data_IF_659898132981
#
_entry.id   IF_659898132981
#
_cell.length_a   1.000
_cell.length_b   1.000
_cell.length_c   1.000
_cell.angle_alpha   90.00
_cell.angle_beta   90.00
_cell.angle_gamma   90.00
#
_symmetry.space_group_name_H-M   'P 1'
#
loop_
_entity.id
_entity.type
_entity.pdbx_description
1 polymer ?
#
# COMPACT_ATOMS: atom_id res chain seq x y z
N UNK A 1 -12.61 28.98 17.91
CA UNK A 1 -12.01 29.12 19.06
C UNK A 1 -10.93 27.85 19.98
N UNK A 2 -10.28 27.29 19.61
CA UNK A 2 -9.26 25.59 19.67
C UNK A 2 -10.17 25.50 21.25
N UNK A 3 -10.65 23.85 20.55
CA UNK A 3 -11.37 23.37 21.55
C UNK A 3 -10.55 22.67 22.81
N UNK A 4 -10.89 22.66 24.24
CA UNK A 4 -9.90 22.24 25.31
C UNK A 4 -9.19 21.02 24.61
N UNK A 5 -7.93 20.82 25.09
CA UNK A 5 -7.18 19.08 24.86
C UNK A 5 -6.42 19.50 26.00
N UNK A 6 -5.92 18.28 26.26
CA UNK A 6 -4.83 17.48 27.43
C UNK A 6 -3.54 18.04 26.73
N UNK A 7 -2.89 18.54 27.92
CA UNK A 7 -1.39 18.98 27.68
C UNK A 7 -1.46 20.34 26.27
N UNK A 8 -2.53 20.76 26.15
CA UNK A 8 -2.50 22.09 25.17
C UNK A 8 -3.06 23.27 25.55
N UNK A 9 -2.57 24.78 25.82
CA UNK A 9 -2.97 25.29 26.52
C UNK A 9 -4.03 26.28 25.88
N UNK A 10 -5.03 27.05 26.69
CA UNK A 10 -6.49 27.56 26.38
C UNK A 10 -6.88 28.37 26.97
N UNK A 11 -7.56 29.14 26.24
CA UNK A 11 -8.18 30.67 26.30
C UNK A 11 -9.36 30.65 26.35
N UNK A 12 -10.26 31.40 27.57
CA UNK A 12 -11.85 30.95 27.48
C UNK A 12 -12.36 32.55 27.44
N UNK A 13 -13.19 32.87 27.57
CA UNK A 13 -13.33 34.24 28.04
C UNK A 13 -14.86 34.23 29.19
N UNK A 14 -14.98 35.12 30.10
CA UNK A 14 -15.54 34.95 31.02
C UNK A 14 -16.49 36.81 31.20
N UNK A 15 -17.29 36.72 31.70
CA UNK A 15 -18.20 37.88 32.28
C UNK A 15 -18.50 38.30 33.82
N UNK A 16 -17.71 39.09 34.28
CA UNK A 16 -18.30 39.31 35.80
C UNK A 16 -19.20 40.20 36.18
N UNK A 17 -20.44 39.32 36.88
CA UNK A 17 -21.64 39.59 37.10
C UNK A 17 -21.24 41.15 38.06
N UNK A 18 -21.56 42.39 38.38
CA UNK A 18 -21.43 43.30 39.26
C UNK A 18 -22.06 43.31 40.42
N UNK A 19 -21.31 43.69 41.50
CA UNK A 19 -21.84 43.49 42.70
C UNK A 19 -22.85 44.22 43.13
N UNK A 20 -22.60 45.71 42.98
CA UNK A 20 -23.41 46.84 43.02
C UNK A 20 -24.78 46.35 42.48
N UNK A 21 -24.70 46.09 40.80
CA UNK A 21 -25.94 45.72 40.03
C UNK A 21 -25.75 44.13 39.43
N UNK A 22 -26.40 43.14 40.51
CA UNK A 22 -26.68 41.66 39.93
C UNK A 22 -26.95 41.50 38.16
N UNK A 23 -27.61 43.04 38.02
CA UNK A 23 -28.21 42.49 36.60
C UNK A 23 -27.46 43.28 35.37
N UNK A 24 -25.99 43.24 35.47
CA UNK A 24 -25.07 44.04 34.61
C UNK A 24 -23.88 43.23 34.73
N UNK A 25 -23.31 43.09 33.59
CA UNK A 25 -21.86 43.02 33.75
C UNK A 25 -20.94 43.83 34.47
N UNK A 26 -19.96 43.69 35.38
CA UNK A 26 -18.95 44.72 35.49
C UNK A 26 -17.91 44.88 34.37
N UNK A 27 -17.92 46.36 34.38
CA UNK A 27 -17.07 47.03 32.88
C UNK A 27 -15.71 47.43 33.88
N UNK A 28 -14.38 46.86 33.50
CA UNK A 28 -13.36 46.83 33.71
C UNK A 28 -13.01 46.93 35.09
N UNK A 29 -13.43 45.48 35.49
CA UNK A 29 -12.84 44.24 36.55
C UNK A 29 -12.16 44.69 37.21
N UNK A 30 -11.78 45.11 38.05
CA UNK A 30 -10.23 44.90 38.59
C UNK A 30 -9.92 43.46 39.18
N UNK A 31 -8.16 43.54 38.31
CA UNK A 31 -8.14 42.17 39.05
C UNK A 31 -7.01 41.79 39.32
N UNK A 32 -6.45 41.09 40.48
CA UNK A 32 -5.29 40.45 41.45
C UNK A 32 -4.95 39.61 41.22
N UNK A 33 -3.90 39.37 41.72
CA UNK A 33 -3.51 37.52 42.28
C UNK A 33 -4.44 37.31 43.40
N UNK A 34 -5.13 36.23 43.19
CA UNK A 34 -5.52 35.67 44.05
C UNK A 34 -7.35 35.79 43.77
N UNK A 35 -7.38 36.25 42.54
CA UNK A 35 -8.87 36.38 42.61
C UNK A 35 -9.39 35.27 41.61
N UNK A 36 -8.41 34.66 40.91
CA UNK A 36 -8.61 33.74 39.85
C UNK A 36 -7.77 32.53 40.35
N UNK A 37 -8.60 31.64 40.32
CA UNK A 37 -7.85 30.00 41.33
C UNK A 37 -8.04 28.95 40.71
N UNK A 38 -7.14 27.96 40.11
CA UNK A 38 -7.95 26.45 39.28
C UNK A 38 -7.87 25.74 40.19
N UNK A 39 -8.00 24.39 40.01
CA UNK A 39 -8.71 23.59 40.99
C UNK A 39 -8.17 22.33 39.44
N UNK A 40 -7.19 21.29 40.04
CA UNK A 40 -7.00 20.42 38.91
C UNK A 40 -7.33 18.46 39.78
N UNK A 41 -8.65 18.35 38.83
CA UNK A 41 -9.39 17.12 39.13
C UNK A 41 -9.72 16.53 40.69
N UNK A 42 -10.25 18.10 41.00
CA UNK A 42 -10.51 18.23 42.80
C UNK A 42 -9.59 18.26 43.61
N UNK A 43 -8.60 18.54 43.19
CA UNK A 43 -7.34 19.06 44.12
C UNK A 43 -7.51 20.41 44.38
N UNK A 44 -6.76 21.55 45.62
CA UNK A 44 -6.87 22.31 46.10
C UNK A 44 -6.45 23.53 45.02
N UNK A 45 -7.32 24.22 45.55
CA UNK A 45 -7.24 25.35 44.98
C UNK A 45 -6.36 26.54 44.92
N UNK A 46 -5.09 26.65 43.57
CA UNK A 46 -4.25 27.50 43.69
C UNK A 46 -4.61 28.83 42.59
N UNK A 47 -3.23 29.44 43.15
CA UNK A 47 -3.41 30.53 41.90
C UNK A 47 -3.51 30.22 40.45
N UNK A 48 -3.79 30.63 39.02
CA UNK A 48 -3.31 30.46 37.83
C UNK A 48 -2.01 30.78 37.63
N UNK A 49 -1.09 30.12 36.90
CA UNK A 49 -0.02 30.98 36.29
C UNK A 49 0.10 32.49 35.75
N UNK A 50 -0.89 32.49 35.08
CA UNK A 50 -1.19 33.47 34.30
C UNK A 50 -1.69 34.31 34.67
N UNK A 51 -1.99 36.06 35.18
CA UNK A 51 -3.06 36.38 36.08
C UNK A 51 -4.48 37.01 34.57
N UNK A 52 -5.75 36.45 34.60
CA UNK A 52 -6.88 36.89 33.64
C UNK A 52 -6.35 38.47 33.33
N UNK A 53 -6.75 38.68 32.47
CA UNK A 53 -7.15 40.25 31.38
C UNK A 53 -8.01 40.58 30.83
N UNK A 54 -8.80 42.18 31.32
CA UNK A 54 -9.86 42.59 31.09
C UNK A 54 -9.39 42.95 29.21
N UNK A 55 -9.97 42.13 28.01
CA UNK A 55 -9.92 42.34 26.37
C UNK A 55 -11.68 42.13 25.93
N UNK A 56 -11.43 43.30 25.36
CA UNK A 56 -10.42 44.50 24.94
C UNK A 56 -10.40 45.83 26.22
N UNK A 57 -9.44 45.81 26.37
CA UNK A 57 -9.03 46.94 27.36
C UNK A 57 -10.36 48.09 27.69
N UNK A 58 -10.66 48.03 28.59
CA UNK A 58 -12.27 48.70 29.52
C UNK A 58 -13.44 48.13 28.77
N UNK A 59 -13.99 47.07 28.34
CA UNK A 59 -14.59 45.97 28.36
C UNK A 59 -14.87 45.06 29.44
N UNK A 60 -15.64 44.30 29.10
CA UNK A 60 -16.24 43.65 29.83
C UNK A 60 -16.11 41.85 30.26
N UNK A 61 -15.22 41.91 29.19
CA UNK A 61 -14.76 40.41 29.13
C UNK A 61 -13.52 39.88 29.54
N UNK A 62 -13.05 39.42 30.19
CA UNK A 62 -12.07 38.84 31.09
C UNK A 62 -11.22 37.46 30.29
N UNK A 63 -10.12 37.68 30.28
CA UNK A 63 -9.64 36.46 29.33
C UNK A 63 -8.59 35.87 30.33
N UNK A 64 -9.39 34.30 30.35
CA UNK A 64 -8.74 33.61 31.44
C UNK A 64 -7.73 32.70 30.14
N UNK A 65 -6.44 32.61 30.69
CA UNK A 65 -5.19 32.08 30.04
C UNK A 65 -4.41 30.60 31.12
N UNK A 66 -5.23 29.46 30.93
CA UNK A 66 -4.80 28.28 31.18
C UNK A 66 -3.34 27.51 30.16
N UNK A 67 -2.45 27.46 31.22
CA UNK A 67 -0.91 26.80 30.38
C UNK A 67 -1.33 25.69 30.02
N UNK A 68 -0.65 25.07 29.59
CA UNK A 68 -0.07 23.62 28.99
C UNK A 68 -0.26 22.45 30.04
N UNK A 69 0.61 22.98 30.90
CA UNK A 69 0.58 22.12 32.26
C UNK A 69 -0.30 22.25 33.17
N UNK A 70 -0.98 23.56 32.71
CA UNK A 70 -2.51 23.29 34.21
C UNK A 70 -3.73 22.45 33.15
N UNK A 71 -3.43 22.14 31.76
CA UNK A 71 -4.49 21.39 31.18
C UNK A 71 -3.92 19.73 30.70
N UNK A 72 -2.96 18.94 31.85
CA UNK A 72 -2.28 17.99 31.72
C UNK A 72 -3.17 16.99 33.04
N UNK A 73 -4.77 17.14 32.61
CA UNK A 73 -5.35 16.96 34.01
C UNK A 73 -6.94 16.11 32.95
N UNK A 74 -7.83 16.03 33.89
CA UNK A 74 -9.09 15.56 33.31
C UNK A 74 -10.06 16.44 33.02
N UNK A 75 -10.51 16.99 34.56
CA UNK A 75 -11.11 18.45 34.63
C UNK A 75 -10.63 19.53 35.54
N UNK A 76 -10.55 20.54 34.94
CA UNK A 76 -10.28 21.81 35.39
C UNK A 76 -11.44 22.92 35.96
N UNK A 77 -11.70 23.35 37.09
CA UNK A 77 -12.31 23.61 37.66
C UNK A 77 -11.96 25.59 38.19
N UNK A 78 -12.06 26.32 36.95
CA UNK A 78 -11.81 27.77 37.63
C UNK A 78 -12.82 28.71 38.56
N UNK A 79 -12.38 28.85 39.62
CA UNK A 79 -13.24 29.72 40.47
C UNK A 79 -12.54 31.28 40.47
N UNK A 80 -13.44 32.33 40.58
CA UNK A 80 -12.92 33.41 40.81
C UNK A 80 -14.04 34.18 42.16
N UNK A 81 -13.36 34.67 42.95
CA UNK A 81 -13.70 35.30 44.20
C UNK A 81 -12.85 36.67 44.02
N UNK A 82 -13.71 37.49 44.19
CA UNK A 82 -13.02 39.25 44.65
C UNK A 82 -12.38 38.78 45.95
N UNK A 83 -11.28 38.66 45.94
CA UNK A 83 -10.66 39.14 47.19
C UNK A 83 -10.42 39.92 48.07
N UNK A 84 -10.59 41.26 47.31
CA UNK A 84 -10.16 42.57 47.73
C UNK A 84 -10.95 43.42 46.95
N UNK A 85 -12.31 43.68 47.01
CA UNK A 85 -12.78 44.82 46.32
C UNK A 85 -14.36 44.92 46.50
N UNK A 86 -15.07 43.71 46.34
CA UNK A 86 -16.64 43.68 45.68
C UNK A 86 -17.33 44.04 44.89
N UNK A 87 -16.59 44.22 43.96
CA UNK A 87 -16.60 44.82 42.87
C UNK A 87 -17.55 43.98 41.89
N UNK A 88 -17.49 42.61 41.89
CA UNK A 88 -17.79 41.82 41.47
C UNK A 88 -18.53 40.44 42.33
N UNK A 89 -19.25 39.71 41.28
CA UNK A 89 -19.67 38.49 42.56
C UNK A 89 -18.64 37.12 42.25
N UNK A 90 -18.97 36.24 43.08
CA UNK A 90 -17.94 35.20 42.46
C UNK A 90 -18.38 34.17 41.74
N UNK A 91 -17.90 33.16 40.76
CA UNK A 91 -18.60 32.10 40.20
C UNK A 91 -17.55 30.87 39.98
N UNK A 92 -17.68 30.20 38.84
CA UNK A 92 -17.01 28.95 38.67
C UNK A 92 -17.65 28.76 37.18
N UNK A 93 -16.03 28.61 36.68
CA UNK A 93 -16.42 27.63 35.54
C UNK A 93 -15.54 26.41 35.34
N UNK A 94 -16.05 25.24 34.77
CA UNK A 94 -15.75 23.46 34.50
C UNK A 94 -15.44 23.50 33.29
N UNK A 95 -14.52 23.22 33.19
CA UNK A 95 -13.63 22.65 31.84
C UNK A 95 -13.64 21.03 31.84
N UNK A 96 -13.87 20.15 30.92
CA UNK A 96 -13.68 18.84 30.74
C UNK A 96 -12.72 18.75 29.45
N UNK A 97 -11.58 18.27 29.70
CA UNK A 97 -10.44 18.45 28.97
C UNK A 97 -9.96 16.79 28.56
N UNK A 98 -10.66 16.46 27.44
CA UNK A 98 -10.35 15.53 26.53
C UNK A 98 -8.86 15.27 26.03
N UNK A 99 -8.09 13.91 26.08
CA UNK A 99 -7.09 13.90 25.57
C UNK A 99 -7.16 13.96 24.01
N UNK A 100 -8.27 13.84 23.04
CA UNK A 100 -8.69 14.13 21.71
C UNK A 100 -9.35 14.78 21.61
N UNK A 101 -9.66 15.28 20.66
CA UNK A 101 -11.04 16.51 19.90
C UNK A 101 -11.23 15.98 18.24
N UNK A 102 -12.38 16.68 18.00
CA UNK A 102 -12.72 16.47 17.00
C UNK A 102 -12.00 16.98 15.56
N UNK A 103 -10.55 18.47 15.95
CA UNK A 103 -9.85 18.78 15.27
C UNK A 103 -8.45 17.56 15.12
N UNK A 104 -8.28 17.12 16.10
CA UNK A 104 -7.36 15.81 16.27
C UNK A 104 -7.44 14.74 15.39
N UNK A 105 -8.51 14.36 15.17
CA UNK A 105 -9.11 13.09 14.79
C UNK A 105 -8.76 12.77 13.56
N UNK A 106 -8.05 11.36 12.98
CA UNK A 106 -7.31 11.57 11.68
C UNK A 106 -8.04 11.71 10.62
N UNK A 107 -7.53 13.06 9.65
CA UNK A 107 -8.12 13.46 8.39
C UNK A 107 -8.89 11.97 7.85
N UNK A 108 -9.63 12.02 6.59
CA UNK A 108 -10.40 10.68 5.96
C UNK A 108 -8.96 9.56 5.57
N UNK A 109 -8.38 10.85 5.00
CA UNK A 109 -6.94 10.74 4.05
C UNK A 109 -5.67 9.92 5.04
N UNK A 110 -5.83 9.94 6.31
CA UNK A 110 -5.01 9.33 7.31
C UNK A 110 -5.61 7.69 7.61
N UNK A 111 -7.05 7.82 7.55
CA UNK A 111 -7.95 6.33 7.66
C UNK A 111 -7.70 5.31 5.94
N UNK A 112 -7.82 6.10 5.39
CA UNK A 112 -7.38 5.57 3.72
C UNK A 112 -6.33 5.74 3.42
N UNK A 113 -5.04 4.94 3.65
CA UNK A 113 -3.77 4.75 2.79
C UNK A 113 -4.13 4.47 1.00
N UNK A 114 -4.85 5.30 0.54
CA UNK A 114 -4.68 4.75 -0.99
C UNK A 114 -3.26 5.64 -1.24
N UNK A 115 -2.82 4.69 -2.19
CA UNK A 115 -1.23 4.47 -2.53
C UNK A 115 -1.00 5.68 -3.60
N UNK A 116 -2.30 7.30 -3.79
CA UNK A 116 -2.44 8.65 -4.24
C UNK A 116 -2.88 9.24 -3.51
N UNK A 117 -2.49 9.80 -2.17
CA UNK A 117 -3.34 10.85 -1.94
C UNK A 117 -2.73 11.90 -2.78
N UNK A 118 -4.43 12.97 -2.95
CA UNK A 118 -3.98 14.35 -3.73
C UNK A 118 -4.64 14.22 -4.90
N UNK A 119 -5.85 13.49 -4.87
CA UNK A 119 -6.49 13.25 -6.58
C UNK A 119 -7.46 14.96 -7.15
N UNK A 120 -5.87 15.75 -7.06
CA UNK A 120 -6.71 17.25 -7.68
C UNK A 120 -6.74 17.40 -9.20
N UNK A 121 -5.70 16.46 -9.61
CA UNK A 121 -5.34 16.47 -10.97
C UNK A 121 -5.84 15.14 -11.91
N UNK A 122 -6.06 15.62 -12.97
CA UNK A 122 -6.39 14.62 -14.38
C UNK A 122 -5.05 13.69 -14.32
N UNK A 123 -5.96 12.14 -14.08
CA UNK A 123 -5.09 10.87 -14.13
C UNK A 123 -4.55 10.77 -12.73
N UNK A 124 -5.17 11.54 -11.54
CA UNK A 124 -4.47 10.85 -10.47
C UNK A 124 -5.60 9.68 -9.70
N UNK A 125 -6.56 9.58 -10.28
CA UNK A 125 -7.72 8.93 -9.71
C UNK A 125 -6.62 6.69 -9.78
N UNK A 126 -7.24 6.15 -9.13
CA UNK A 126 -6.68 4.73 -8.77
C UNK A 126 -6.53 4.18 -9.95
N UNK A 127 -5.42 3.37 -10.14
CA UNK A 127 -4.74 2.25 -10.89
C UNK A 127 -6.01 1.19 -10.62
N UNK A 128 -6.83 0.52 -11.49
CA UNK A 128 -7.06 -0.90 -11.64
C UNK A 128 -6.34 -1.80 -10.96
N UNK A 129 -5.99 -2.23 -9.68
CA UNK A 129 -5.73 -3.37 -9.16
C UNK A 129 -6.31 -4.51 -10.02
N UNK A 130 -5.54 -4.79 -11.19
CA UNK A 130 -6.01 -6.19 -12.07
C UNK A 130 -6.87 -6.84 -11.08
N UNK A 131 -8.16 -7.34 -10.96
CA UNK A 131 -8.42 -9.04 -10.87
C UNK A 131 -8.48 -10.28 -11.13
N UNK A 132 -7.84 -11.32 -10.12
CA UNK A 132 -7.98 -12.31 -10.65
C UNK A 132 -9.07 -12.72 -11.94
N UNK A 133 -10.03 -11.86 -11.97
CA UNK A 133 -11.07 -11.96 -13.00
C UNK A 133 -10.92 -11.69 -14.48
N UNK A 134 -9.94 -9.98 -14.08
CA UNK A 134 -9.75 -9.62 -15.37
C UNK A 134 -8.29 -10.47 -15.90
N UNK A 135 -7.62 -10.98 -15.20
CA UNK A 135 -6.35 -12.07 -15.47
C UNK A 135 -6.84 -13.23 -16.37
N UNK A 136 -8.11 -13.70 -15.75
CA UNK A 136 -8.57 -14.73 -16.19
C UNK A 136 -9.18 -14.89 -17.83
N UNK A 137 -9.98 -13.51 -17.78
CA UNK A 137 -10.86 -13.12 -18.56
C UNK A 137 -9.84 -12.51 -20.14
N UNK A 138 -8.66 -11.76 -19.67
CA UNK A 138 -8.33 -11.55 -21.09
C UNK A 138 -7.44 -12.39 -21.95
N UNK A 139 -8.54 -12.41 -22.81
CA UNK A 139 -8.06 -13.09 -24.22
C UNK A 139 -6.39 -12.96 -24.87
N UNK A 140 -5.65 -12.06 -24.04
CA UNK A 140 -4.43 -12.03 -24.88
C UNK A 140 -3.07 -12.48 -23.69
N UNK A 141 -2.59 -13.49 -23.83
CA UNK A 141 -2.11 -14.09 -23.20
C UNK A 141 -0.88 -14.16 -24.38
N UNK A 142 0.30 -13.58 -23.41
CA UNK A 142 1.42 -13.56 -24.90
C UNK A 142 2.47 -14.68 -24.48
N UNK A 143 2.74 -15.76 -25.32
CA UNK A 143 3.85 -16.26 -24.88
C UNK A 143 5.38 -16.09 -25.17
N UNK A 144 6.33 -15.93 -24.77
CA UNK A 144 7.59 -15.92 -24.53
C UNK A 144 8.41 -17.03 -24.36
N UNK A 145 9.20 -17.68 -25.25
CA UNK A 145 10.12 -19.01 -25.44
C UNK A 145 11.31 -18.86 -24.67
N UNK A 146 11.90 -19.41 -24.54
CA UNK A 146 13.12 -19.56 -23.54
C UNK A 146 14.28 -18.75 -24.38
N UNK A 147 15.10 -17.97 -24.30
CA UNK A 147 16.05 -17.09 -24.28
C UNK A 147 17.41 -17.55 -24.50
N UNK A 148 17.14 -18.12 -23.21
CA UNK A 148 18.51 -18.60 -22.65
C UNK A 148 18.60 -19.93 -21.81
N UNK A 149 19.06 -21.28 -22.17
CA UNK A 149 18.99 -22.44 -21.05
C UNK A 149 20.73 -22.61 -20.41
N UNK A 150 20.60 -23.22 -19.28
CA UNK A 150 21.81 -23.02 -18.65
C UNK A 150 22.10 -24.70 -17.82
N UNK A 151 22.64 -25.64 -17.97
CA UNK A 151 22.63 -26.51 -16.83
C UNK A 151 23.71 -26.34 -16.07
N UNK A 152 23.06 -25.64 -15.00
CA UNK A 152 23.94 -25.98 -13.89
C UNK A 152 24.91 -26.89 -13.45
N UNK A 153 23.50 -28.27 -12.76
CA UNK A 153 23.99 -29.82 -12.38
C UNK A 153 23.10 -30.69 -13.49
N UNK A 154 23.83 -31.16 -13.37
CA UNK A 154 23.96 -33.01 -14.43
C UNK A 154 24.28 -32.29 -16.13
N UNK A 155 24.34 -34.02 -16.69
CA UNK A 155 24.94 -33.72 -18.54
C UNK A 155 24.35 -33.83 -19.27
N UNK A 156 24.14 -32.67 -20.47
CA UNK A 156 23.51 -32.35 -21.89
C UNK A 156 23.80 -33.57 -22.62
N UNK A 157 22.36 -35.06 -22.00
CA UNK A 157 22.43 -35.53 -23.39
C UNK A 157 22.57 -36.06 -24.68
N UNK A 158 21.51 -34.68 -24.52
CA UNK A 158 21.28 -34.54 -26.64
C UNK A 158 20.65 -33.38 -26.45
N UNK A 159 20.47 -32.94 -27.72
CA UNK A 159 19.90 -31.32 -28.02
C UNK A 159 20.21 -30.29 -27.15
N UNK A 160 19.80 -29.00 -27.23
CA UNK A 160 19.84 -28.27 -26.64
C UNK A 160 18.58 -26.98 -26.41
N UNK A 161 18.54 -25.64 -25.36
CA UNK A 161 17.28 -25.26 -25.07
C UNK A 161 16.43 -24.18 -26.27
N UNK A 162 17.28 -24.48 -27.19
CA UNK A 162 16.99 -23.96 -28.67
C UNK A 162 15.49 -24.94 -29.19
N UNK A 163 15.84 -26.22 -29.30
CA UNK A 163 14.86 -27.42 -29.40
C UNK A 163 13.70 -27.46 -28.28
N UNK A 164 13.55 -26.56 -27.25
CA UNK A 164 12.51 -26.05 -26.90
C UNK A 164 11.40 -25.08 -27.32
N UNK A 165 11.64 -24.61 -28.55
CA UNK A 165 11.20 -23.41 -28.78
C UNK A 165 9.69 -23.74 -29.80
N UNK A 166 9.07 -25.45 -30.21
CA UNK A 166 8.34 -26.26 -30.61
C UNK A 166 7.82 -27.19 -30.19
N UNK A 167 6.63 -27.44 -30.19
CA UNK A 167 6.43 -28.79 -29.41
C UNK A 167 6.47 -30.00 -31.20
N UNK A 168 7.22 -30.40 -31.19
CA UNK A 168 8.06 -31.42 -32.67
C UNK A 168 8.68 -32.52 -32.47
N UNK A 169 8.18 -32.99 -31.22
CA UNK A 169 9.01 -34.05 -30.53
C UNK A 169 10.77 -33.88 -30.58
N UNK A 170 10.99 -32.99 -30.86
CA UNK A 170 12.52 -32.73 -30.58
C UNK A 170 13.17 -32.11 -28.89
N UNK A 171 13.63 -33.05 -28.41
CA UNK A 171 14.17 -33.08 -26.84
C UNK A 171 15.41 -32.02 -26.48
N UNK A 172 15.76 -31.35 -25.88
CA UNK A 172 16.62 -30.94 -25.08
C UNK A 172 16.49 -31.93 -23.81
N UNK A 173 17.44 -32.63 -24.03
CA UNK A 173 17.25 -34.13 -22.70
C UNK A 173 18.80 -33.97 -22.15
N UNK A 174 18.83 -34.14 -20.91
CA UNK A 174 19.28 -33.65 -19.65
C UNK A 174 19.37 -34.52 -18.82
N UNK A 175 20.50 -35.53 -18.57
CA UNK A 175 20.71 -36.77 -17.61
C UNK A 175 21.16 -35.96 -16.20
N UNK A 176 20.90 -36.64 -15.31
CA UNK A 176 21.10 -35.79 -13.82
C UNK A 176 22.55 -36.61 -13.51
N UNK A 177 23.47 -35.85 -12.90
CA UNK A 177 24.07 -36.22 -11.91
C UNK A 177 24.13 -37.21 -10.90
N UNK A 178 25.24 -38.05 -10.66
CA UNK A 178 24.78 -38.98 -9.57
C UNK A 178 25.19 -38.61 -8.34
N UNK A 179 25.93 -37.26 -8.09
CA UNK A 179 26.63 -36.34 -6.88
C UNK A 179 25.64 -35.53 -6.69
N UNK A 180 25.27 -34.23 -7.98
CA UNK A 180 24.90 -33.22 -7.62
C UNK A 180 23.16 -33.22 -7.93
N UNK A 181 23.16 -34.16 -8.24
CA UNK A 181 21.13 -33.83 -9.39
C UNK A 181 21.22 -33.25 -10.81
N UNK A 182 20.46 -32.37 -10.86
CA UNK A 182 20.01 -31.81 -11.72
C UNK A 182 19.37 -30.72 -11.00
N UNK A 183 20.07 -29.16 -12.25
CA UNK A 183 19.87 -27.91 -11.83
C UNK A 183 19.83 -27.33 -13.25
N UNK A 184 18.72 -26.91 -13.79
CA UNK A 184 18.36 -26.04 -15.13
C UNK A 184 17.72 -25.04 -14.88
N UNK A 185 18.54 -24.28 -15.60
CA UNK A 185 18.49 -22.69 -15.35
C UNK A 185 17.59 -21.94 -17.28
N UNK A 186 16.57 -21.30 -17.05
CA UNK A 186 16.00 -20.73 -18.06
C UNK A 186 15.53 -19.47 -17.75
N UNK A 187 16.11 -18.99 -18.78
CA UNK A 187 15.53 -17.28 -18.89
C UNK A 187 14.49 -16.85 -20.18
N UNK A 188 13.96 -15.86 -20.16
CA UNK A 188 12.92 -15.48 -20.62
C UNK A 188 12.94 -13.90 -20.73
N UNK A 189 12.80 -13.37 -22.04
CA UNK A 189 12.25 -12.07 -21.60
C UNK A 189 10.39 -11.86 -21.97
N UNK A 190 9.83 -10.83 -20.82
CA UNK A 190 8.43 -10.20 -21.58
C UNK A 190 8.22 -9.30 -22.73
N UNK A 191 7.15 -9.56 -23.20
CA UNK A 191 7.59 -8.11 -24.43
C UNK A 191 7.13 -6.84 -24.12
N UNK A 192 7.36 -6.57 -22.69
CA UNK A 192 7.07 -5.08 -22.34
C UNK A 192 6.73 -5.31 -20.53
N UNK A 193 7.07 -3.82 -20.45
CA UNK A 193 6.44 -3.30 -19.00
C UNK A 193 5.22 -3.16 -18.89
N UNK A 194 4.61 -3.31 -19.38
CA UNK A 194 2.97 -3.44 -19.10
C UNK A 194 2.41 -5.08 -19.33
N UNK A 195 3.18 -5.93 -19.51
CA UNK A 195 2.92 -7.23 -18.82
C UNK A 195 2.96 -7.87 -17.97
N UNK A 196 1.72 -7.81 -17.46
CA UNK A 196 2.06 -9.20 -16.21
C UNK A 196 2.41 -10.35 -15.69
N UNK A 197 2.63 -11.43 -14.78
CA UNK A 197 2.44 -12.82 -14.90
C UNK A 197 1.52 -13.11 -14.80
N UNK A 198 1.62 -14.55 -15.43
CA UNK A 198 0.65 -15.65 -15.62
C UNK A 198 1.10 -16.74 -15.01
N UNK A 199 1.65 -17.81 -16.50
CA UNK A 199 2.01 -19.14 -16.34
C UNK A 199 3.45 -19.53 -16.59
N UNK A 200 4.11 -20.45 -16.22
CA UNK A 200 5.25 -20.60 -16.68
C UNK A 200 5.01 -22.17 -17.19
N UNK A 201 5.31 -22.76 -18.26
CA UNK A 201 4.71 -23.65 -18.88
C UNK A 201 6.04 -25.13 -19.53
N UNK A 202 6.09 -26.48 -19.54
CA UNK A 202 6.58 -26.89 -20.19
C UNK A 202 6.16 -28.42 -20.31
N UNK A 203 6.35 -28.36 -21.69
CA UNK A 203 5.89 -29.94 -22.48
C UNK A 203 6.63 -30.71 -22.41
N UNK A 204 6.56 -31.88 -22.14
CA UNK A 204 7.70 -33.31 -21.60
C UNK A 204 7.64 -34.01 -20.58
N UNK A 205 8.34 -34.71 -20.63
CA UNK A 205 8.77 -35.46 -19.57
C UNK A 205 10.03 -36.51 -18.34
N UNK A 206 9.84 -36.73 -17.30
CA UNK A 206 11.14 -36.79 -16.47
C UNK A 206 10.76 -38.40 -15.81
N UNK A 207 11.90 -39.05 -16.74
CA UNK A 207 11.98 -39.85 -16.03
C UNK A 207 13.05 -40.69 -15.52
N UNK A 208 12.62 -41.65 -14.32
CA UNK A 208 13.19 -42.27 -13.29
C UNK A 208 13.14 -43.27 -12.82
N UNK A 209 13.95 -44.06 -11.76
CA UNK A 209 13.95 -45.02 -11.37
C UNK A 209 14.52 -45.18 -9.48
N UNK A 210 13.48 -45.61 -9.12
CA UNK A 210 11.99 -45.89 -8.78
C UNK A 210 10.96 -44.86 -9.38
N UNK A 211 10.03 -45.14 -10.55
CA UNK A 211 8.88 -43.96 -10.78
C UNK A 211 7.77 -43.86 -9.98
N UNK A 212 7.72 -43.61 -8.59
CA UNK A 212 7.07 -43.11 -7.87
C UNK A 212 7.39 -42.41 -6.78
N UNK A 213 8.77 -41.92 -6.35
CA UNK A 213 9.04 -41.41 -5.79
C UNK A 213 9.99 -39.93 -5.82
N UNK A 214 10.07 -40.07 -6.85
CA UNK A 214 10.59 -38.69 -7.16
C UNK A 214 10.22 -37.29 -8.25
N UNK A 215 9.90 -36.82 -7.67
CA UNK A 215 9.62 -35.06 -9.22
C UNK A 215 10.61 -34.32 -8.74
N UNK A 216 10.77 -33.06 -9.95
CA UNK A 216 11.24 -32.02 -9.86
C UNK A 216 10.75 -30.97 -8.85
N UNK A 217 11.51 -30.13 -8.66
CA UNK A 217 11.28 -29.07 -7.87
C UNK A 217 11.26 -27.76 -8.68
N UNK A 218 10.11 -26.74 -8.61
CA UNK A 218 10.28 -25.63 -9.74
C UNK A 218 10.68 -24.36 -8.90
N UNK A 219 11.84 -23.40 -9.22
CA UNK A 219 12.11 -22.47 -8.56
C UNK A 219 11.81 -21.16 -9.47
N UNK A 220 11.53 -19.83 -9.03
CA UNK A 220 11.76 -18.40 -9.55
C UNK A 220 12.77 -17.76 -9.04
N UNK A 221 13.28 -16.99 -9.53
CA UNK A 221 14.10 -16.20 -9.27
C UNK A 221 13.64 -14.68 -8.33
N UNK A 222 13.29 -14.11 -7.53
CA UNK A 222 12.66 -13.43 -7.04
C UNK A 222 13.51 -12.04 -6.56
N UNK A 223 13.75 -11.17 -7.85
CA UNK A 223 14.45 -9.88 -7.90
C UNK A 223 14.22 -8.82 -6.98
N UNK A 224 13.36 -8.91 -5.97
CA UNK A 224 13.03 -8.33 -4.35
C UNK A 224 14.16 -8.79 -3.55
N UNK A 225 14.10 -9.92 -3.32
CA UNK A 225 14.82 -10.67 -2.08
C UNK A 225 16.43 -11.12 -2.72
N UNK A 226 16.77 -10.88 -4.17
CA UNK A 226 17.88 -11.43 -4.99
C UNK A 226 18.05 -13.02 -4.57
N UNK A 227 16.91 -13.52 -4.50
CA UNK A 227 17.36 -15.12 -4.45
C UNK A 227 15.99 -15.98 -4.83
N UNK A 228 16.64 -17.43 -5.05
CA UNK A 228 15.52 -18.25 -5.57
C UNK A 228 14.53 -18.80 -5.13
N UNK A 229 12.96 -18.60 -4.97
CA UNK A 229 12.23 -19.25 -4.62
C UNK A 229 11.57 -20.29 -4.55
N UNK A 230 11.17 -21.37 -3.65
CA UNK A 230 10.54 -22.49 -4.57
C UNK A 230 9.61 -22.32 -4.48
N UNK A 231 8.67 -22.29 -6.07
CA UNK A 231 7.11 -22.21 -6.39
C UNK A 231 6.24 -23.53 -6.53
N UNK A 232 6.86 -24.38 -6.66
CA UNK A 232 6.51 -26.06 -6.67
C UNK A 232 7.31 -27.05 -6.35
N UNK A 233 6.72 -27.71 -5.11
CA UNK A 233 7.90 -29.00 -4.80
C UNK A 233 7.73 -30.17 -5.69
N UNK A 234 6.46 -30.44 -6.27
CA UNK A 234 6.29 -31.24 -6.90
C UNK A 234 5.78 -31.18 -8.42
N UNK A 235 6.53 -30.24 -9.16
CA UNK A 235 6.03 -29.74 -10.44
C UNK A 235 6.23 -30.73 -11.95
N UNK A 236 7.48 -31.59 -12.12
CA UNK A 236 7.33 -32.62 -12.53
C UNK A 236 7.45 -33.99 -11.91
N UNK A 237 6.57 -34.72 -11.80
CA UNK A 237 6.71 -36.25 -11.52
C UNK A 237 7.62 -37.00 -12.37
N UNK A 238 8.28 -37.70 -11.62
CA UNK A 238 9.00 -38.64 -12.02
C UNK A 238 8.68 -40.29 -12.55
N UNK A 239 9.22 -40.96 -13.32
CA UNK A 239 8.44 -42.27 -13.72
C UNK A 239 7.43 -42.14 -15.00
N UNK A 240 7.92 -40.88 -15.14
CA UNK A 240 6.66 -40.27 -16.90
C UNK A 240 7.13 -40.86 -17.82
N UNK A 241 6.64 -42.05 -18.49
CA UNK A 241 7.41 -42.74 -19.71
C UNK A 241 6.50 -41.50 -20.87
N UNK A 242 5.70 -40.82 -20.81
CA UNK A 242 4.92 -40.10 -21.81
C UNK A 242 4.22 -38.58 -21.86
N UNK A 243 4.87 -37.86 -22.75
CA UNK A 243 5.14 -36.20 -22.68
C UNK A 243 3.51 -35.49 -21.70
N UNK A 244 3.88 -34.81 -21.32
CA UNK A 244 2.47 -34.04 -20.64
C UNK A 244 2.67 -32.21 -20.43
N UNK A 245 1.60 -31.71 -20.22
CA UNK A 245 2.09 -30.02 -20.00
C UNK A 245 1.82 -30.12 -18.45
N UNK A 246 2.84 -29.44 -17.59
CA UNK A 246 2.87 -28.95 -16.67
C UNK A 246 3.34 -27.14 -16.47
N UNK A 247 2.73 -26.85 -15.63
CA UNK A 247 2.50 -25.84 -15.33
C UNK A 247 2.27 -24.60 -13.90
N UNK A 248 3.17 -23.99 -13.76
CA UNK A 248 2.89 -23.25 -12.60
C UNK A 248 2.25 -22.20 -12.51
N UNK A 249 1.85 -20.85 -11.99
CA UNK A 249 2.25 -19.49 -11.69
C UNK A 249 3.28 -18.70 -11.05
N UNK A 250 3.65 -17.93 -11.54
CA UNK A 250 4.60 -16.67 -11.03
C UNK A 250 3.96 -15.90 -10.50
N UNK A 251 5.20 -14.73 -10.26
CA UNK A 251 4.12 -13.77 -9.71
C UNK A 251 5.54 -11.84 -10.26
N UNK A 252 5.03 -10.92 -9.63
CA UNK A 252 5.70 -10.11 -10.63
C UNK A 252 7.02 -9.51 -9.59
N UNK A 253 7.23 -10.44 -8.44
CA UNK A 253 8.40 -10.36 -7.55
C UNK A 253 9.66 -11.23 -8.62
N UNK A 254 8.89 -11.90 -9.75
CA UNK A 254 9.77 -12.87 -10.66
C UNK A 254 10.35 -11.90 -11.48
N UNK A 255 10.01 -10.64 -11.72
CA UNK A 255 10.04 -10.24 -13.00
C UNK A 255 11.24 -8.83 -13.16
N UNK A 256 12.33 -9.16 -13.68
CA UNK A 256 13.16 -7.89 -13.60
C UNK A 256 12.91 -6.29 -14.99
N UNK A 257 12.12 -5.73 -13.85
CA UNK A 257 11.59 -4.55 -14.82
C UNK A 257 12.78 -3.47 -15.37
N UNK A 258 14.18 -3.60 -14.32
CA UNK A 258 14.84 -3.09 -14.71
C UNK A 258 15.94 -3.29 -16.45
N UNK A 259 15.91 -4.70 -15.83
CA UNK A 259 16.40 -5.54 -17.41
C UNK A 259 15.36 -6.17 -18.20
N UNK A 260 14.98 -5.40 -18.84
CA UNK A 260 14.11 -6.08 -20.22
C UNK A 260 12.98 -7.03 -19.79
N UNK A 261 12.76 -6.94 -18.49
CA UNK A 261 11.38 -7.77 -18.35
C UNK A 261 11.85 -9.19 -18.10
N UNK A 262 13.21 -9.43 -17.56
CA UNK A 262 13.78 -10.71 -17.32
C UNK A 262 12.94 -11.52 -16.39
N UNK A 263 12.70 -12.73 -16.57
CA UNK A 263 12.22 -14.05 -15.88
C UNK A 263 12.95 -15.11 -15.84
N UNK A 264 13.54 -15.80 -14.66
CA UNK A 264 14.11 -16.46 -14.89
C UNK A 264 13.94 -17.75 -13.59
N UNK A 265 13.69 -19.09 -13.97
CA UNK A 265 13.04 -20.16 -13.72
C UNK A 265 13.72 -21.18 -13.33
N UNK A 266 13.95 -22.05 -12.62
CA UNK A 266 15.03 -23.31 -12.44
C UNK A 266 14.20 -24.43 -12.02
N UNK A 267 14.62 -25.43 -13.10
CA UNK A 267 13.70 -27.00 -12.58
C UNK A 267 15.08 -27.80 -11.61
N UNK A 268 14.90 -28.20 -10.70
CA UNK A 268 16.07 -28.71 -9.61
C UNK A 268 15.64 -30.42 -9.61
N UNK A 269 16.65 -31.34 -9.40
CA UNK A 269 16.59 -32.43 -8.46
C UNK A 269 17.25 -32.59 -7.66
N UNK A 270 17.04 -32.89 -6.29
CA UNK A 270 18.13 -32.92 -5.26
C UNK A 270 18.57 -34.43 -5.34
N UNK A 271 19.69 -34.86 -5.24
CA UNK A 271 19.72 -36.15 -5.10
C UNK A 271 19.45 -36.83 -3.70
N UNK A 272 19.12 -37.84 -3.33
CA UNK A 272 18.93 -38.07 -2.08
C UNK A 272 19.58 -39.69 -1.90
N UNK A 273 20.68 -39.93 -2.60
CA UNK A 273 21.88 -40.81 -1.96
C UNK A 273 21.25 -42.07 -2.98
N UNK A 274 20.39 -41.74 -4.37
CA UNK A 274 20.43 -42.96 -5.30
C UNK A 274 20.86 -42.93 -6.88
N UNK A 275 21.40 -43.91 -7.08
CA UNK A 275 22.02 -43.88 -9.01
C UNK A 275 21.42 -42.76 -9.55
N UNK A 276 22.31 -42.26 -10.37
CA UNK A 276 21.43 -41.31 -11.92
C UNK A 276 21.12 -42.59 -12.87
N UNK A 277 19.92 -42.05 -12.88
CA UNK A 277 19.12 -42.83 -13.85
C UNK A 277 18.31 -42.13 -14.22
N UNK A 278 18.05 -40.66 -13.95
CA UNK A 278 16.97 -39.53 -14.35
C UNK A 278 17.58 -39.18 -15.64
N UNK A 279 16.54 -38.69 -16.16
CA UNK A 279 16.66 -37.86 -17.38
C UNK A 279 15.68 -37.02 -17.53
N UNK A 280 15.70 -35.46 -17.79
CA UNK A 280 14.62 -34.94 -18.21
C UNK A 280 14.60 -34.14 -19.47
N UNK A 281 13.93 -34.35 -19.98
CA UNK A 281 13.27 -34.41 -21.98
C UNK A 281 12.27 -33.05 -21.69
N UNK A 282 12.83 -32.04 -22.49
CA UNK A 282 12.18 -31.08 -22.37
C UNK A 282 12.00 -30.78 -24.14
N UNK A 283 10.66 -30.68 -24.64
CA UNK A 283 10.34 -30.57 -25.88
C UNK A 283 9.63 -28.87 -26.20
N UNK A 284 9.22 -28.56 -25.29
CA UNK A 284 8.38 -27.29 -25.28
C UNK A 284 8.48 -26.68 -23.91
N UNK A 285 9.27 -25.41 -23.68
CA UNK A 285 8.84 -24.58 -22.64
C UNK A 285 8.51 -22.72 -22.55
N UNK A 286 7.78 -22.60 -22.16
CA UNK A 286 7.59 -20.99 -21.79
C UNK A 286 6.88 -20.84 -20.79
N UNK A 287 7.19 -19.06 -20.55
CA UNK A 287 6.30 -17.94 -19.99
C UNK A 287 5.37 -17.59 -20.47
N UNK A 288 3.92 -17.65 -20.45
CA UNK A 288 2.91 -16.54 -20.74
C UNK A 288 2.75 -15.91 -19.87
N UNK A 289 2.03 -14.03 -20.30
CA UNK A 289 2.26 -13.15 -19.50
C UNK A 289 0.66 -12.27 -20.55
N UNK A 290 0.03 -11.07 -19.73
CA UNK A 290 -1.16 -10.80 -19.88
C UNK A 290 -0.53 -9.01 -20.17
N UNK A 291 -0.72 -8.47 -21.32
CA UNK A 291 -0.83 -7.04 -21.03
C UNK A 291 -1.95 -6.45 -20.78
N UNK A 292 -1.28 -5.77 -19.45
CA UNK A 292 -2.17 -4.93 -19.07
C UNK A 292 -2.51 -3.94 -19.78
N UNK A 293 -3.89 -3.11 -19.94
CA UNK A 293 -3.75 -1.74 -20.87
C UNK A 293 -4.13 -1.18 -19.68
N UNK A 294 -3.55 0.68 -19.48
CA UNK A 294 -3.26 1.11 -18.45
C UNK A 294 -4.52 2.22 -18.99
N UNK A 295 -4.87 3.32 -18.22
CA UNK A 295 -6.01 4.31 -18.49
C UNK A 295 -5.31 5.21 -19.19
N UNK A 296 -4.08 5.47 -19.42
CA UNK A 296 -3.00 6.23 -20.43
C UNK A 296 -3.32 5.85 -21.60
N UNK A 297 -3.50 4.33 -21.98
CA UNK A 297 -3.42 3.82 -23.32
C UNK A 297 -5.34 4.15 -23.94
N UNK A 298 -5.89 4.26 -23.18
CA UNK A 298 -7.55 4.58 -23.60
C UNK A 298 -7.53 6.21 -23.89
N UNK A 299 -6.81 6.89 -22.89
CA UNK A 299 -6.89 8.13 -23.04
C UNK A 299 -6.08 8.94 -24.33
N UNK A 300 -5.29 8.09 -24.93
CA UNK A 300 -4.17 8.42 -25.92
C UNK A 300 -4.95 7.84 -27.31
N UNK A 301 -5.83 6.64 -26.77
CA UNK A 301 -6.44 5.95 -27.73
C UNK A 301 -7.58 7.12 -28.53
N UNK A 302 -8.71 7.47 -27.34
CA UNK A 302 -9.35 8.73 -27.27
C UNK A 302 -9.46 9.82 -28.28
N UNK A 303 -8.24 10.51 -28.00
CA UNK A 303 -7.32 11.43 -28.69
C UNK A 303 -6.89 11.63 -29.83
N UNK A 304 -6.55 10.25 -30.20
CA UNK A 304 -5.73 9.93 -31.39
C UNK A 304 -6.95 9.44 -32.63
N UNK A 305 -8.12 9.31 -32.43
CA UNK A 305 -9.17 9.52 -33.41
C UNK A 305 -9.15 10.83 -33.81
N UNK A 306 -9.58 11.20 -35.48
CA UNK A 306 -8.98 12.66 -36.18
C UNK A 306 -10.56 13.35 -35.97
N UNK A 307 -11.77 12.20 -35.68
CA UNK A 307 -13.43 12.47 -35.66
C UNK A 307 -13.79 13.12 -34.35
N UNK A 308 -12.70 12.89 -33.24
CA UNK A 308 -13.18 13.24 -31.53
C UNK A 308 -12.93 14.92 -31.64
N UNK A 309 -11.88 15.50 -32.53
CA UNK A 309 -11.72 16.64 -32.91
C UNK A 309 -12.89 17.72 -33.64
N UNK A 310 -14.21 16.70 -34.00
CA UNK A 310 -15.14 17.82 -34.31
C UNK A 310 -16.52 17.22 -33.27
N UNK A 311 -16.57 18.31 -32.46
CA UNK A 311 -17.75 18.38 -31.76
C UNK A 311 -18.48 19.79 -32.49
N UNK A 312 -19.00 19.16 -33.61
CA UNK A 312 -19.85 20.09 -33.89
C UNK A 312 -20.84 20.72 -33.34
N UNK A 313 -20.58 21.93 -32.58
CA UNK A 313 -21.16 22.26 -31.97
C UNK A 313 -22.69 22.83 -32.42
N UNK A 314 -23.45 22.62 -32.90
CA UNK A 314 -25.10 22.55 -33.86
C UNK A 314 -25.98 23.89 -32.93
N UNK A 315 -24.98 25.34 -33.17
CA UNK A 315 -24.96 26.69 -32.91
C UNK A 315 -25.73 27.16 -34.18
N UNK A 316 -27.11 26.62 -34.19
CA UNK A 316 -27.82 27.34 -35.07
C UNK A 316 -28.98 27.53 -34.81
N UNK A 317 -30.05 28.09 -34.13
CA UNK A 317 -31.27 28.01 -33.74
C UNK A 317 -31.04 29.65 -34.83
N UNK A 318 -31.81 29.59 -36.14
CA UNK A 318 -31.93 30.41 -37.00
C UNK A 318 -33.07 31.32 -36.31
N UNK A 319 -33.78 32.63 -36.22
CA UNK A 319 -34.50 33.74 -35.43
C UNK A 319 -35.67 33.44 -37.04
N UNK A 320 -36.57 32.66 -36.72
CA UNK A 320 -38.06 32.92 -37.31
C UNK A 320 -38.33 34.04 -38.04
N UNK A 321 -38.36 34.38 -39.13
CA UNK A 321 -38.71 35.94 -39.64
C UNK A 321 -40.24 36.43 -39.02
#
# INVERSE_FOLDING_TARGET
>A
MALPQKGVAYDFYVTLVSFADPSVFQTNPTLATGDFKISKDGGAFNNLATLPVVTPSGGKAVKVSLSATEMIVAKVFVLWIDVAGNEWQEGVYVIDVPVENVDTLPTIDNIWDEQKSGHRDMGSFGEELATKADVAAAAFTNQSNVISGVINEGDNDSGAYTDTASRDNIYWQIGEDAVTGLDVELTFNLPGTSYRPAEFSVFGRYTGNPPASHHQELYAYNYESASWELINDEFLPGGNTSDATYSNEYHERHIDRENDNEVKMRIVHHVTSYNASHALYLDYVEVSSIKVTTPAEFGTAIWADPEASSITVLNSRTPNP
#
